data_IF_663372917257
#
_entry.id   IF_663372917257
#
_cell.length_a   1.000
_cell.length_b   1.000
_cell.length_c   1.000
_cell.angle_alpha   90.00
_cell.angle_beta   90.00
_cell.angle_gamma   90.00
#
_symmetry.space_group_name_H-M   'P 1'
#
loop_
_entity.id
_entity.type
_entity.pdbx_description
1 polymer ?
#
# COMPACT_ATOMS: atom_id res chain seq x y z
N UNK A 1 24.39 20.05 -14.16
CA UNK A 1 24.08 19.83 -12.48
C UNK A 1 22.38 19.84 -12.75
N UNK A 2 21.79 18.95 -12.19
CA UNK A 2 19.99 18.61 -11.48
C UNK A 2 20.22 18.74 -10.36
N UNK A 3 19.58 20.48 -10.25
CA UNK A 3 19.09 21.14 -8.79
C UNK A 3 18.09 20.29 -8.16
N UNK A 4 18.97 19.87 -7.16
CA UNK A 4 18.18 19.23 -5.66
C UNK A 4 17.05 20.30 -5.74
N UNK A 5 15.78 19.78 -6.35
CA UNK A 5 14.49 19.83 -5.37
C UNK A 5 14.42 19.17 -4.60
N UNK A 6 14.09 20.41 -3.81
CA UNK A 6 13.74 19.69 -1.91
C UNK A 6 12.09 19.45 -2.27
N UNK A 7 12.66 17.94 -2.38
CA UNK A 7 11.23 16.56 -2.30
C UNK A 7 11.05 16.61 -1.29
N UNK A 8 9.82 16.72 -0.50
CA UNK A 8 9.47 16.32 0.78
C UNK A 8 9.79 14.69 1.02
N UNK A 9 10.22 14.30 1.72
CA UNK A 9 10.95 13.20 2.36
C UNK A 9 10.13 12.30 3.08
N UNK A 10 8.85 12.57 3.13
CA UNK A 10 7.55 12.40 4.00
C UNK A 10 6.95 11.56 3.27
N UNK A 11 6.76 10.06 3.96
CA UNK A 11 6.23 9.17 4.02
C UNK A 11 4.50 9.41 4.75
N UNK A 12 3.50 9.76 4.25
CA UNK A 12 2.63 9.08 4.43
C UNK A 12 1.65 7.77 4.47
N UNK A 13 1.18 7.19 5.18
CA UNK A 13 0.57 6.18 5.82
C UNK A 13 -1.41 6.22 6.01
N UNK A 14 -2.30 5.95 5.44
CA UNK A 14 -3.53 5.84 5.56
C UNK A 14 -3.35 4.47 6.18
N UNK A 15 -4.43 4.28 7.54
CA UNK A 15 -5.09 3.11 8.10
C UNK A 15 -6.40 3.13 7.93
N UNK A 16 -6.44 1.96 7.18
CA UNK A 16 -8.42 1.65 6.84
C UNK A 16 -9.03 0.81 8.15
N UNK A 17 -9.65 0.78 8.88
CA UNK A 17 -10.30 -0.16 10.21
C UNK A 17 -11.61 -0.79 9.56
N UNK A 18 -11.94 -2.23 9.78
CA UNK A 18 -12.89 -3.06 10.18
C UNK A 18 -13.93 -2.67 11.03
N UNK A 19 -15.04 -3.07 10.93
CA UNK A 19 -15.84 -3.34 12.12
C UNK A 19 -15.67 -3.64 13.83
N UNK A 20 -14.25 -4.26 13.38
CA UNK A 20 -14.25 -5.24 14.50
C UNK A 20 -13.05 -4.45 14.89
N UNK A 21 -12.35 -3.34 14.64
CA UNK A 21 -11.41 -2.34 14.99
C UNK A 21 -10.25 -2.93 14.20
N UNK A 22 -10.15 -3.91 13.38
CA UNK A 22 -8.79 -4.25 12.81
C UNK A 22 -8.52 -3.63 11.63
N UNK A 23 -6.91 -3.94 11.30
CA UNK A 23 -6.36 -3.21 9.88
C UNK A 23 -7.16 -3.47 8.62
N UNK A 24 -7.98 -2.95 7.97
CA UNK A 24 -8.34 -3.36 6.79
C UNK A 24 -7.75 -3.05 5.54
N UNK A 25 -7.27 -2.04 5.67
CA UNK A 25 -6.61 -1.89 4.86
C UNK A 25 -5.40 -0.43 5.01
N UNK A 26 -3.94 -0.45 4.43
CA UNK A 26 -2.99 0.33 4.84
C UNK A 26 -2.99 1.15 2.85
N UNK A 27 -2.64 2.49 2.84
CA UNK A 27 -2.52 3.15 1.72
C UNK A 27 -1.10 3.82 2.43
N UNK A 28 0.41 3.34 1.64
CA UNK A 28 1.53 4.39 2.29
C UNK A 28 1.86 5.19 0.74
N UNK A 29 2.05 6.62 0.84
CA UNK A 29 2.46 6.82 -0.31
C UNK A 29 4.16 7.88 -0.15
N UNK A 30 5.09 7.46 -0.91
CA UNK A 30 6.64 7.36 -0.80
C UNK A 30 6.68 8.28 -2.02
N UNK A 31 7.42 9.41 -1.59
CA UNK A 31 8.26 10.29 -3.00
C UNK A 31 9.17 9.06 -3.17
N UNK A 32 9.70 9.37 -4.75
CA UNK A 32 10.28 8.27 -5.04
C UNK A 32 11.13 9.14 -6.25
N UNK A 33 12.47 8.88 -6.93
CA UNK A 33 13.70 9.56 -7.42
C UNK A 33 12.51 9.87 -8.90
N UNK A 34 12.06 8.95 -9.09
CA UNK A 34 11.22 9.49 -10.57
C UNK A 34 9.58 9.63 -10.44
N UNK A 35 9.33 9.82 -9.31
CA UNK A 35 7.73 9.80 -8.96
C UNK A 35 6.92 9.67 -7.60
N UNK A 36 5.53 9.72 -7.74
CA UNK A 36 4.93 9.46 -6.11
C UNK A 36 4.55 7.80 -6.40
N UNK A 37 5.16 6.89 -5.67
CA UNK A 37 4.83 5.60 -5.05
C UNK A 37 3.53 5.46 -4.24
N UNK A 38 2.37 4.72 -4.64
CA UNK A 38 1.56 4.60 -3.86
C UNK A 38 1.35 2.88 -3.45
N UNK A 39 1.70 2.51 -2.69
CA UNK A 39 1.24 1.18 -2.22
C UNK A 39 0.08 0.79 -0.86
N UNK A 40 -0.73 -0.05 -1.80
CA UNK A 40 -2.02 -0.10 -0.98
C UNK A 40 -2.35 -1.59 -0.83
N UNK A 41 -2.64 -2.27 0.33
CA UNK A 41 -2.79 -3.02 1.16
C UNK A 41 -4.34 -3.29 1.28
N UNK A 42 -5.51 -4.75 1.19
CA UNK A 42 -6.58 -4.49 1.22
C UNK A 42 -6.34 -5.98 1.83
N UNK A 43 -7.41 -5.94 3.27
CA UNK A 43 -7.47 -7.44 3.78
C UNK A 43 -9.16 -7.84 3.54
N UNK A 44 -9.19 -8.97 2.58
CA UNK A 44 -10.62 -9.07 2.34
C UNK A 44 -11.52 -10.65 2.77
N UNK A 45 -10.23 -11.04 3.74
CA UNK A 45 -11.09 -12.42 4.64
C UNK A 45 -9.99 -12.51 5.95
N UNK A 46 -10.46 -12.44 7.15
CA UNK A 46 -9.57 -13.01 8.85
C UNK A 46 -10.23 -14.09 8.76
N UNK A 47 -9.02 -14.80 9.49
CA UNK A 47 -9.22 -15.93 10.06
C UNK A 47 -9.61 -15.62 11.57
N UNK A 48 -10.36 -16.98 12.62
CA UNK A 48 -10.70 -16.58 14.07
C UNK A 48 -9.75 -15.73 14.86
N UNK A 49 -8.49 -15.63 14.40
CA UNK A 49 -7.09 -15.50 15.33
C UNK A 49 -6.89 -14.12 14.98
N UNK A 50 -7.80 -12.96 14.11
CA UNK A 50 -7.24 -12.34 13.17
C UNK A 50 -6.02 -12.14 12.64
N UNK A 51 -5.58 -12.93 12.07
CA UNK A 51 -4.72 -12.63 11.06
C UNK A 51 -5.29 -12.63 9.44
N UNK A 52 -5.12 -11.80 8.48
CA UNK A 52 -5.34 -11.74 7.12
C UNK A 52 -5.11 -12.93 6.20
N UNK A 53 -6.04 -13.51 6.04
CA UNK A 53 -6.02 -15.29 4.81
C UNK A 53 -5.97 -14.81 3.68
N UNK A 54 -6.60 -13.04 3.44
CA UNK A 54 -6.55 -13.08 1.80
C UNK A 54 -6.70 -11.48 1.67
N UNK A 55 -5.38 -11.13 1.03
CA UNK A 55 -5.25 -10.01 1.03
C UNK A 55 -5.21 -9.46 -0.61
N UNK A 56 -5.03 -7.84 -1.20
CA UNK A 56 -4.74 -7.41 -2.34
C UNK A 56 -3.32 -6.72 -2.40
N UNK A 57 -2.20 -6.40 -2.51
CA UNK A 57 -1.54 -5.72 -2.78
C UNK A 57 -1.27 -4.80 -4.07
N UNK A 58 -1.73 -3.76 -4.34
CA UNK A 58 -1.28 -2.87 -5.25
C UNK A 58 -0.28 -1.51 -5.23
N UNK A 59 0.18 -1.75 -6.25
CA UNK A 59 1.23 -0.92 -6.30
C UNK A 59 1.50 0.12 -7.80
N UNK A 60 1.03 1.09 -7.15
CA UNK A 60 0.18 2.43 -8.53
C UNK A 60 1.79 3.87 -7.97
N UNK A 61 2.31 3.95 -9.52
CA UNK A 61 3.40 4.54 -9.89
C UNK A 61 2.75 6.38 -10.81
N UNK A 62 2.99 7.30 -9.94
CA UNK A 62 2.65 8.05 -11.12
C UNK A 62 3.73 9.08 -10.95
N UNK A 63 4.28 9.33 -12.33
CA UNK A 63 5.61 9.83 -12.75
C UNK A 63 5.01 11.78 -12.82
N UNK A 64 5.97 12.18 -12.05
CA UNK A 64 6.08 13.46 -11.98
C UNK A 64 5.80 14.69 -13.01
N UNK A 65 4.74 15.26 -13.46
CA UNK A 65 4.72 15.49 -14.69
C UNK A 65 3.26 15.19 -15.67
N UNK A 66 3.33 13.68 -15.10
CA UNK A 66 2.36 13.06 -16.26
C UNK A 66 0.80 12.79 -15.41
N UNK A 67 -0.04 12.68 -16.58
CA UNK A 67 -1.00 11.90 -15.93
C UNK A 67 -1.32 10.76 -15.72
N UNK A 68 -0.44 9.55 -16.11
CA UNK A 68 -0.78 8.45 -16.42
C UNK A 68 0.12 7.74 -15.06
N UNK A 69 -1.14 6.81 -14.49
CA UNK A 69 -0.54 6.20 -13.72
C UNK A 69 -0.62 4.45 -13.95
N UNK A 70 1.24 3.94 -13.72
CA UNK A 70 0.73 2.82 -13.92
C UNK A 70 0.73 1.72 -12.30
N UNK A 71 -0.04 1.07 -12.79
CA UNK A 71 -0.32 0.12 -11.12
C UNK A 71 -0.50 -1.67 -11.77
N UNK A 72 -0.21 -2.52 -10.64
CA UNK A 72 0.21 -3.38 -10.92
C UNK A 72 -0.47 -3.99 -9.34
N UNK A 73 -0.95 -5.27 -9.51
CA UNK A 73 -1.66 -5.49 -8.58
C UNK A 73 -1.51 -7.02 -8.11
N UNK A 74 -1.13 -7.86 -7.01
CA UNK A 74 -1.29 -9.32 -6.46
C UNK A 74 -2.54 -9.45 -5.60
N UNK A 75 -2.82 -10.84 -5.84
CA UNK A 75 -3.68 -11.46 -4.41
C UNK A 75 -3.12 -12.61 -4.10
N UNK A 76 -2.96 -12.01 -2.54
CA UNK A 76 -1.63 -13.11 -1.86
C UNK A 76 -3.11 -13.87 -1.17
N UNK A 77 -2.75 -15.00 -0.99
CA UNK A 77 -3.13 -16.01 -0.21
C UNK A 77 -2.35 -16.58 1.01
N UNK A 78 -2.91 -16.01 2.48
CA UNK A 78 -1.43 -16.24 3.78
C UNK A 78 -1.96 -17.94 4.51
N UNK A 79 -1.49 -18.54 4.42
CA UNK A 79 -1.58 -19.71 5.42
C UNK A 79 -1.12 -19.81 6.37
N UNK A 80 -1.53 -19.91 7.58
CA UNK A 80 -1.38 -19.73 8.90
C UNK A 80 -1.12 -21.15 9.36
N UNK A 81 -0.03 -21.81 10.05
CA UNK A 81 -0.15 -23.14 11.07
C UNK A 81 0.07 -22.15 12.36
N UNK A 82 -0.98 -22.94 12.90
CA UNK A 82 -1.37 -22.64 14.98
C UNK A 82 -0.86 -24.11 15.27
N UNK A 83 -0.08 -23.85 16.21
CA UNK A 83 0.86 -24.74 16.78
C UNK A 83 -0.03 -24.94 18.33
#
# INVERSE_FOLDING_TARGET
MLTEIEQPDVMTQEYTYNEQNHVAGITQKLPTFWGKSTYSYTCYKWDQYGNCELQTMIKAIQLEGSAAIQSSGITLESRYEYY
#
